data_IF_315316974712
#
_entry.id   IF_315316974712
#
_cell.length_a   1.000
_cell.length_b   1.000
_cell.length_c   1.000
_cell.angle_alpha   90.00
_cell.angle_beta   90.00
_cell.angle_gamma   90.00
#
_symmetry.space_group_name_H-M   'P 1'
#
loop_
_entity.id
_entity.type
_entity.pdbx_description
1 polymer ?
#
# COMPACT_ATOMS: atom_id res chain seq x y z
N UNK A 1 -47.80 21.86 41.11
CA UNK A 1 -47.38 22.19 40.02
C UNK A 1 -45.62 22.32 40.55
N UNK A 2 -44.76 21.33 40.15
CA UNK A 2 -43.30 21.37 40.63
C UNK A 2 -42.67 21.90 39.01
N UNK A 3 -41.95 23.00 39.30
CA UNK A 3 -40.98 23.18 38.67
C UNK A 3 -39.79 22.42 38.42
N UNK A 4 -39.61 21.46 38.06
CA UNK A 4 -38.27 21.06 37.47
C UNK A 4 -37.09 22.21 37.15
N UNK A 5 -36.11 21.96 38.00
CA UNK A 5 -34.81 23.23 37.47
C UNK A 5 -34.26 21.81 36.92
N UNK A 6 -33.69 22.22 35.14
CA UNK A 6 -32.98 21.92 34.44
C UNK A 6 -31.86 22.54 34.27
N UNK A 7 -31.12 22.06 35.34
CA UNK A 7 -29.54 22.90 35.52
C UNK A 7 -28.36 22.95 34.06
N UNK A 8 -28.56 23.07 33.13
CA UNK A 8 -27.82 23.49 32.01
C UNK A 8 -26.04 23.01 32.44
N UNK A 9 -25.68 21.65 32.12
CA UNK A 9 -23.92 21.65 32.54
C UNK A 9 -23.70 22.56 31.38
N UNK A 10 -23.18 23.95 32.00
CA UNK A 10 -22.04 24.44 31.16
C UNK A 10 -20.68 23.54 30.91
N UNK A 11 -20.90 23.08 29.77
CA UNK A 11 -19.56 21.89 29.35
C UNK A 11 -18.44 23.21 29.50
N UNK A 12 -17.38 23.32 30.55
CA UNK A 12 -16.29 23.39 30.61
C UNK A 12 -15.25 23.70 28.88
N UNK A 13 -14.46 24.50 28.24
CA UNK A 13 -14.09 24.32 27.21
C UNK A 13 -12.81 23.17 27.50
N UNK A 14 -12.90 21.92 27.01
CA UNK A 14 -11.67 21.10 27.23
C UNK A 14 -10.36 21.59 26.57
N UNK A 15 -9.09 21.94 26.89
CA UNK A 15 -8.83 22.84 26.54
C UNK A 15 -7.64 22.01 25.39
N UNK A 16 -7.16 22.51 24.11
CA UNK A 16 -6.65 21.59 23.25
C UNK A 16 -5.92 20.37 23.70
N UNK A 17 -6.84 19.36 23.25
CA UNK A 17 -6.30 18.02 23.09
C UNK A 17 -5.36 17.85 22.58
N UNK A 18 -4.25 17.33 23.14
CA UNK A 18 -2.77 16.97 21.98
C UNK A 18 -3.48 15.80 20.78
N UNK A 19 -3.29 16.00 19.33
CA UNK A 19 -3.88 15.01 18.50
C UNK A 19 -2.84 13.63 18.70
N UNK A 20 -3.12 12.70 17.85
CA UNK A 20 -2.29 11.29 17.52
C UNK A 20 -1.43 11.40 17.06
N UNK A 21 -1.03 12.56 15.52
CA UNK A 21 -0.11 13.26 14.61
C UNK A 21 1.00 13.88 15.79
N UNK A 22 0.61 14.80 16.45
CA UNK A 22 1.69 15.60 17.38
C UNK A 22 2.17 14.80 18.29
N UNK A 23 1.43 13.83 18.70
CA UNK A 23 2.25 12.91 19.94
C UNK A 23 2.83 12.22 19.39
N UNK A 24 2.65 11.37 18.51
CA UNK A 24 3.84 10.34 17.31
C UNK A 24 4.82 11.15 16.52
N UNK A 25 4.77 12.19 16.19
CA UNK A 25 5.97 13.02 16.01
C UNK A 25 6.68 13.60 17.30
N UNK A 26 6.12 13.58 18.18
CA UNK A 26 6.99 14.13 19.33
C UNK A 26 7.57 13.19 20.09
N UNK A 27 7.31 11.62 19.63
CA UNK A 27 7.66 9.94 19.64
C UNK A 27 8.78 9.66 19.21
N UNK A 28 8.68 10.22 17.93
CA UNK A 28 9.78 10.17 17.03
C UNK A 28 11.37 10.89 16.81
N UNK A 29 10.57 12.29 17.22
CA UNK A 29 11.76 13.51 17.67
C UNK A 29 12.32 12.80 18.64
N UNK A 30 11.82 12.44 20.18
CA UNK A 30 12.11 11.94 21.47
C UNK A 30 13.12 10.65 20.76
N UNK A 31 12.91 9.85 20.19
CA UNK A 31 13.67 8.67 19.50
C UNK A 31 15.36 8.82 18.65
N UNK A 32 14.87 10.08 17.78
CA UNK A 32 15.52 10.56 17.03
C UNK A 32 16.58 11.48 17.88
N UNK A 33 16.69 12.00 19.13
CA UNK A 33 17.54 12.94 19.28
C UNK A 33 18.07 11.78 20.83
N UNK A 34 17.68 10.75 21.05
CA UNK A 34 18.04 9.70 22.33
C UNK A 34 18.96 8.55 21.53
N UNK A 35 18.52 8.46 20.43
CA UNK A 35 19.35 6.97 19.48
C UNK A 35 18.51 5.96 19.69
N UNK A 36 17.09 6.09 19.78
CA UNK A 36 16.39 4.85 19.81
C UNK A 36 15.76 4.80 18.50
N UNK A 37 16.05 5.35 17.43
CA UNK A 37 15.60 4.67 15.95
C UNK A 37 16.62 3.90 14.96
N UNK A 38 16.27 3.35 14.31
CA UNK A 38 17.05 2.71 13.74
C UNK A 38 17.88 3.42 12.63
N UNK A 39 17.44 4.13 12.14
CA UNK A 39 18.01 5.47 11.23
C UNK A 39 18.35 6.72 11.96
N UNK A 40 19.48 6.91 12.28
CA UNK A 40 19.70 7.98 12.87
C UNK A 40 19.66 9.73 12.10
N UNK A 41 20.13 9.68 10.83
CA UNK A 41 19.69 10.51 9.66
C UNK A 41 17.95 10.75 9.23
N UNK A 42 17.25 10.02 10.12
CA UNK A 42 15.40 10.57 9.85
C UNK A 42 15.29 11.71 10.01
N UNK A 43 14.33 11.78 9.70
CA UNK A 43 13.58 13.25 9.35
C UNK A 43 12.83 14.17 10.79
N UNK A 44 13.89 15.09 11.03
CA UNK A 44 13.30 15.87 12.04
C UNK A 44 11.80 16.12 12.13
N UNK A 45 11.52 16.44 13.51
CA UNK A 45 9.96 17.04 13.78
C UNK A 45 10.45 18.22 14.44
N UNK A 46 9.48 19.05 14.82
CA UNK A 46 9.43 20.56 15.19
C UNK A 46 8.83 20.31 17.03
N UNK A 47 8.26 18.92 16.66
CA UNK A 47 7.52 18.67 18.22
C UNK A 47 8.35 18.12 19.25
N UNK A 48 8.50 18.63 20.52
CA UNK A 48 9.51 18.22 21.55
C UNK A 48 8.75 18.04 22.27
N UNK A 49 8.74 16.78 22.79
CA UNK A 49 8.28 16.34 24.54
C UNK A 49 8.73 15.57 24.74
N UNK A 50 8.87 15.97 26.38
CA UNK A 50 9.69 14.50 27.20
C UNK A 50 8.99 12.96 26.86
N UNK A 51 9.68 11.81 27.63
CA UNK A 51 8.63 10.94 27.74
C UNK A 51 7.37 11.12 28.68
N UNK A 52 7.75 11.76 29.80
CA UNK A 52 6.63 12.15 30.99
C UNK A 52 5.72 12.78 30.09
N UNK A 53 5.80 13.72 29.41
CA UNK A 53 4.71 14.47 28.57
C UNK A 53 3.98 13.05 27.68
N UNK A 54 5.05 12.58 26.28
CA UNK A 54 4.38 12.16 25.36
C UNK A 54 3.01 10.41 26.10
N UNK A 55 3.83 10.35 27.16
CA UNK A 55 2.75 8.79 27.98
C UNK A 55 2.61 9.37 29.25
N UNK A 56 2.08 10.91 29.49
CA UNK A 56 1.45 10.56 30.89
C UNK A 56 1.83 10.07 32.10
N UNK A 57 2.90 9.79 32.13
CA UNK A 57 4.10 9.15 33.38
C UNK A 57 4.67 10.02 33.80
N UNK A 58 5.30 9.51 35.41
CA UNK A 58 6.35 9.85 36.56
C UNK A 58 7.78 9.45 35.44
N UNK A 59 8.75 9.82 35.90
CA UNK A 59 9.48 10.15 35.44
C UNK A 59 10.23 8.51 35.93
N UNK A 60 10.28 7.54 36.83
CA UNK A 60 10.60 5.80 36.78
C UNK A 60 10.36 5.39 35.77
N UNK A 61 8.98 5.46 35.44
CA UNK A 61 8.41 5.00 34.41
C UNK A 61 8.74 5.20 33.10
N UNK A 62 9.12 6.53 32.91
CA UNK A 62 9.38 7.21 31.85
C UNK A 62 11.03 6.56 31.61
N UNK A 63 11.93 5.88 32.59
CA UNK A 63 12.87 5.62 32.51
C UNK A 63 12.92 4.54 31.91
N UNK A 64 11.78 3.62 32.64
CA UNK A 64 11.63 1.91 32.02
C UNK A 64 11.26 2.30 30.51
N UNK A 65 10.16 2.71 29.99
CA UNK A 65 10.10 3.31 28.93
C UNK A 65 11.35 3.36 28.02
N UNK A 66 12.00 4.66 28.12
CA UNK A 66 13.30 4.94 27.34
C UNK A 66 14.27 3.48 27.53
N UNK A 67 14.39 2.34 28.29
CA UNK A 67 15.10 1.40 28.13
C UNK A 67 14.37 0.18 27.05
N UNK A 68 13.14 0.29 27.19
CA UNK A 68 12.18 -0.72 26.21
C UNK A 68 12.62 0.06 24.79
N UNK A 69 12.61 1.04 24.41
CA UNK A 69 12.22 1.58 23.30
C UNK A 69 13.80 1.68 22.43
N UNK A 70 14.63 1.59 23.58
CA UNK A 70 16.30 1.56 23.28
C UNK A 70 16.34 0.36 23.02
N UNK A 71 16.13 -0.79 23.78
CA UNK A 71 16.09 -2.19 22.89
C UNK A 71 15.19 -2.41 22.08
N UNK A 72 13.81 -1.97 21.55
CA UNK A 72 13.56 -2.02 20.64
C UNK A 72 13.59 -1.90 19.12
N UNK A 73 13.91 -0.24 19.34
CA UNK A 73 14.39 0.34 18.11
C UNK A 73 13.29 0.92 17.10
N UNK A 74 13.36 1.67 17.39
CA UNK A 74 11.73 2.03 16.59
C UNK A 74 12.50 2.33 14.84
N UNK A 75 11.53 1.91 13.78
CA UNK A 75 11.57 1.49 12.55
C UNK A 75 11.05 3.28 12.46
N UNK A 76 9.56 3.51 12.69
CA UNK A 76 9.06 4.06 12.29
C UNK A 76 7.80 4.31 13.13
N UNK A 77 7.21 5.52 12.81
CA UNK A 77 6.09 5.49 14.11
C UNK A 77 4.98 6.39 12.61
N UNK A 78 3.82 5.82 12.99
CA UNK A 78 2.66 6.55 12.53
C UNK A 78 1.35 6.46 13.32
N UNK A 79 0.30 7.30 12.57
CA UNK A 79 -1.28 7.98 13.63
C UNK A 79 -1.89 7.86 12.53
N UNK A 80 -2.91 8.30 13.60
CA UNK A 80 -4.32 8.45 13.00
C UNK A 80 -5.03 9.52 13.75
N UNK A 81 -4.95 10.66 13.92
CA UNK A 81 -6.33 11.37 14.49
C UNK A 81 -7.51 11.32 14.51
N UNK A 82 -8.69 10.69 13.23
CA UNK A 82 -9.54 10.72 13.08
C UNK A 82 -9.47 8.93 14.05
N UNK A 83 -8.83 8.40 14.62
CA UNK A 83 -9.11 6.93 15.02
C UNK A 83 -8.76 7.31 16.24
N UNK A 84 -8.22 8.30 17.18
CA UNK A 84 -6.95 8.31 18.30
C UNK A 84 -6.68 7.27 18.13
N UNK A 85 -5.22 6.72 17.69
CA UNK A 85 -4.25 5.89 17.20
C UNK A 85 -2.82 6.42 16.87
N UNK A 86 -1.51 5.31 17.39
CA UNK A 86 -0.46 5.43 16.85
C UNK A 86 0.06 4.06 17.02
N UNK A 87 0.96 3.82 16.08
CA UNK A 87 1.52 2.52 15.90
C UNK A 87 3.15 2.43 15.51
N UNK A 88 3.83 2.11 16.52
CA UNK A 88 5.27 2.43 17.07
C UNK A 88 5.56 0.92 16.54
N UNK A 89 6.20 1.16 15.03
CA UNK A 89 7.11 0.21 14.38
C UNK A 89 8.43 -0.24 15.12
N UNK A 90 8.73 -1.62 15.16
CA UNK A 90 10.38 -1.71 15.96
C UNK A 90 11.25 -2.67 15.30
N UNK A 91 11.88 -2.29 15.06
CA UNK A 91 13.32 -3.12 14.81
C UNK A 91 13.59 -4.70 14.80
N UNK A 92 13.12 -4.32 16.33
CA UNK A 92 13.24 -5.62 17.55
C UNK A 92 11.85 -6.57 17.77
N UNK A 93 11.86 -7.61 18.30
CA UNK A 93 10.55 -8.52 19.04
C UNK A 93 10.43 -7.90 19.97
N UNK A 94 9.49 -7.86 20.13
CA UNK A 94 8.57 -7.17 21.54
C UNK A 94 8.38 -8.85 22.21
N UNK A 95 9.06 -8.64 23.62
CA UNK A 95 9.01 -10.09 24.44
C UNK A 95 7.87 -9.30 25.03
N UNK A 96 7.33 -10.27 26.05
CA UNK A 96 6.14 -10.17 27.18
C UNK A 96 6.72 -9.31 28.30
N UNK A 97 8.06 -9.85 28.53
CA UNK A 97 8.06 -8.46 29.50
C UNK A 97 8.55 -7.12 29.39
N UNK A 98 8.97 -6.55 27.73
CA UNK A 98 8.52 -5.49 27.74
C UNK A 98 7.43 -4.54 27.04
N UNK A 99 6.75 -5.67 26.55
CA UNK A 99 5.01 -4.98 26.42
C UNK A 99 4.30 -4.91 27.88
N UNK A 100 5.10 -5.40 28.96
CA UNK A 100 4.23 -4.94 30.48
C UNK A 100 5.04 -3.88 30.60
N UNK A 101 5.78 -2.91 30.11
CA UNK A 101 6.60 -1.42 30.38
C UNK A 101 5.87 -0.86 29.31
N UNK A 102 5.61 -1.00 28.00
CA UNK A 102 4.90 -0.15 27.51
C UNK A 102 3.30 0.53 27.55
N UNK A 103 2.79 1.78 27.33
CA UNK A 103 1.82 2.37 27.68
C UNK A 103 0.75 1.78 26.48
N UNK A 104 -0.31 1.47 26.73
CA UNK A 104 -1.44 0.84 25.51
C UNK A 104 -2.36 1.65 24.59
N UNK A 105 -2.24 2.82 26.22
CA UNK A 105 -3.23 4.16 26.03
C UNK A 105 -2.73 5.14 26.82
N UNK A 106 -3.07 6.29 26.16
CA UNK A 106 -2.38 7.90 26.87
C UNK A 106 -2.72 8.97 25.66
N UNK A 107 -3.17 10.13 27.04
CA UNK A 107 -4.32 10.73 26.45
C UNK A 107 -5.10 10.76 25.55
N UNK A 108 -6.48 9.61 25.89
CA UNK A 108 -7.00 8.92 25.29
C UNK A 108 -6.96 8.58 23.78
N UNK A 109 -5.33 8.70 23.69
CA UNK A 109 -4.85 7.79 22.54
C UNK A 109 -4.55 6.32 22.65
N UNK A 110 -4.78 5.51 21.97
CA UNK A 110 -4.56 4.23 21.56
C UNK A 110 -3.13 3.39 20.80
N UNK A 111 -2.39 3.04 21.76
CA UNK A 111 -1.04 3.05 21.47
C UNK A 111 -0.68 1.64 20.82
N UNK A 112 -0.43 0.85 20.17
CA UNK A 112 0.16 -0.26 19.44
C UNK A 112 1.63 -0.43 19.00
N UNK A 113 2.65 -1.28 19.15
CA UNK A 113 4.17 -1.72 19.15
C UNK A 113 4.06 -3.26 17.98
N UNK A 114 4.67 -2.98 16.98
CA UNK A 114 4.63 -4.02 16.21
C UNK A 114 6.54 -4.24 16.19
N UNK A 115 6.71 -5.59 16.42
CA UNK A 115 8.36 -5.78 16.35
C UNK A 115 8.44 -6.58 15.17
N UNK A 116 10.26 -6.76 14.91
CA UNK A 116 10.55 -7.61 13.40
C UNK A 116 9.72 -6.30 12.18
N UNK A 117 10.27 -5.10 12.41
CA UNK A 117 9.66 -4.79 11.03
C UNK A 117 11.22 -3.90 10.56
N UNK A 118 11.17 -4.16 9.20
CA UNK A 118 12.36 -3.20 8.43
C UNK A 118 11.61 -2.32 7.67
N UNK A 119 12.74 -1.64 6.55
CA UNK A 119 12.37 -1.31 5.55
C UNK A 119 13.44 -1.79 4.38
N UNK A 120 13.06 -2.26 3.44
CA UNK A 120 13.81 -2.84 2.73
C UNK A 120 14.22 -1.47 1.43
N UNK A 121 15.08 -2.20 0.49
CA UNK A 121 15.73 -1.47 -0.53
C UNK A 121 15.10 -1.71 -1.78
N UNK A 122 14.59 -0.80 -2.66
CA UNK A 122 13.48 -0.82 -3.68
C UNK A 122 14.49 -0.58 -4.48
N UNK A 123 14.30 -1.77 -5.82
CA UNK A 123 13.10 -2.34 -5.96
C UNK A 123 13.57 -3.94 -5.22
N UNK A 124 13.19 -4.08 -3.60
CA UNK A 124 13.53 -5.58 -3.14
C UNK A 124 13.84 -6.65 -3.74
N UNK A 125 14.92 -7.37 -3.36
CA UNK A 125 15.43 -8.93 -4.00
C UNK A 125 13.98 -9.65 -4.05
N UNK A 126 13.41 -10.20 -5.54
CA UNK A 126 12.43 -11.05 -5.98
C UNK A 126 12.83 -12.27 -5.39
N UNK A 127 11.74 -12.92 -4.76
CA UNK A 127 11.70 -14.42 -4.44
C UNK A 127 12.19 -15.33 -5.98
N UNK A 128 13.06 -16.28 -5.81
CA UNK A 128 13.04 -17.20 -6.61
C UNK A 128 11.88 -17.96 -7.22
N UNK A 129 10.90 -18.36 -6.22
CA UNK A 129 9.53 -18.98 -6.44
C UNK A 129 8.33 -18.31 -5.72
N UNK A 130 7.52 -17.99 -6.19
CA UNK A 130 6.25 -18.10 -5.68
C UNK A 130 6.15 -18.77 -4.59
N UNK A 131 6.21 -17.96 -2.97
CA UNK A 131 6.71 -18.10 -1.83
C UNK A 131 5.29 -19.40 -1.22
N UNK A 132 4.11 -18.59 -1.90
CA UNK A 132 2.72 -19.38 -1.61
C UNK A 132 2.18 -20.52 -2.76
N UNK A 133 2.60 -20.55 -3.52
CA UNK A 133 2.04 -21.60 -4.69
C UNK A 133 1.27 -20.84 -5.05
N UNK A 134 0.91 -19.38 -4.98
CA UNK A 134 0.11 -19.00 -6.26
C UNK A 134 0.95 -19.08 -7.18
N UNK A 135 -0.31 -18.11 -8.57
CA UNK A 135 0.50 -18.72 -10.15
C UNK A 135 0.81 -16.89 -9.74
N UNK A 136 2.02 -16.95 -10.48
CA UNK A 136 2.33 -15.24 -10.89
C UNK A 136 2.36 -14.95 -12.22
N UNK A 137 1.26 -15.52 -12.38
CA UNK A 137 0.69 -15.10 -13.80
C UNK A 137 -0.89 -15.44 -13.42
N UNK A 138 -1.94 -14.67 -13.72
CA UNK A 138 -3.25 -14.38 -13.48
C UNK A 138 -4.09 -14.26 -14.64
N UNK A 139 -5.35 -15.36 -14.51
CA UNK A 139 -5.99 -15.13 -15.92
C UNK A 139 -7.45 -15.67 -15.85
N UNK A 140 -8.22 -14.52 -16.01
CA UNK A 140 -10.00 -14.70 -16.54
C UNK A 140 -10.09 -14.73 -17.91
N UNK A 141 -11.18 -16.17 -18.51
CA UNK A 141 -11.13 -16.02 -19.67
C UNK A 141 -10.48 -15.48 -20.94
N UNK A 142 -9.21 -16.47 -20.39
CA UNK A 142 -8.28 -16.23 -21.10
C UNK A 142 -7.41 -15.01 -21.26
N UNK A 143 -8.18 -14.08 -20.46
CA UNK A 143 -7.48 -12.41 -20.73
C UNK A 143 -6.14 -12.47 -19.40
N UNK A 144 -5.40 -11.42 -19.45
CA UNK A 144 -4.18 -11.39 -18.16
C UNK A 144 -5.17 -10.23 -17.43
N UNK A 145 -5.23 -10.80 -16.18
CA UNK A 145 -5.75 -9.96 -15.16
C UNK A 145 -5.04 -9.48 -14.57
N UNK A 146 -5.16 -8.02 -13.72
CA UNK A 146 -4.52 -7.04 -13.10
C UNK A 146 -4.53 -8.14 -11.67
N UNK A 147 -2.94 -7.86 -11.09
CA UNK A 147 -2.39 -8.69 -10.20
C UNK A 147 -1.22 -9.77 -10.62
N UNK A 148 -1.26 -9.56 -12.33
CA UNK A 148 -0.20 -10.67 -12.67
C UNK A 148 1.32 -9.87 -12.79
N UNK A 149 2.09 -10.81 -13.18
CA UNK A 149 3.57 -9.90 -12.95
C UNK A 149 3.47 -9.02 -14.97
N UNK A 150 4.25 -7.87 -14.41
CA UNK A 150 4.60 -7.05 -15.36
C UNK A 150 5.70 -6.58 -15.21
N UNK A 151 6.28 -6.14 -16.09
CA UNK A 151 7.41 -5.13 -16.24
C UNK A 151 8.23 -4.58 -17.88
N UNK A 152 8.98 -3.42 -18.45
CA UNK A 152 9.27 -3.53 -19.15
C UNK A 152 10.12 -4.02 -19.98
N UNK A 153 9.92 -4.16 -21.24
CA UNK A 153 10.84 -5.30 -22.25
C UNK A 153 12.32 -4.96 -22.07
N UNK A 154 12.98 -4.18 -21.67
CA UNK A 154 14.32 -3.78 -21.59
C UNK A 154 15.12 -4.20 -19.85
N UNK A 155 14.10 -5.01 -18.47
CA UNK A 155 14.37 -5.29 -17.89
C UNK A 155 14.36 -6.66 -17.37
N UNK A 156 15.53 -7.17 -16.89
CA UNK A 156 14.83 -8.53 -15.99
C UNK A 156 14.52 -8.64 -14.50
N UNK A 157 13.42 -8.06 -14.44
CA UNK A 157 13.02 -7.74 -13.00
C UNK A 157 11.15 -7.77 -13.33
N UNK A 158 10.78 -7.60 -12.19
CA UNK A 158 9.54 -7.56 -12.13
C UNK A 158 8.59 -7.24 -11.25
N UNK A 159 7.42 -6.40 -11.37
CA UNK A 159 6.41 -6.18 -10.46
C UNK A 159 5.07 -6.82 -10.46
N UNK A 160 4.21 -5.89 -10.48
CA UNK A 160 2.88 -6.19 -10.41
C UNK A 160 1.87 -4.95 -11.42
N UNK A 161 1.18 -5.84 -11.87
CA UNK A 161 0.06 -5.28 -12.94
C UNK A 161 -0.82 -4.50 -12.15
N UNK A 162 -1.21 -3.67 -11.51
CA UNK A 162 -2.08 -2.59 -10.64
C UNK A 162 -3.28 -2.87 -10.66
N UNK A 163 -4.02 -1.98 -11.98
CA UNK A 163 -5.29 -1.94 -12.42
C UNK A 163 -5.30 -0.92 -13.54
N UNK A 164 -6.49 -1.24 -14.06
CA UNK A 164 -6.75 -0.28 -15.85
C UNK A 164 -7.54 0.72 -15.14
N UNK A 165 -7.52 1.99 -16.00
CA UNK A 165 -7.82 3.09 -15.59
C UNK A 165 -8.17 3.58 -17.09
N UNK A 166 -8.48 5.02 -17.18
CA UNK A 166 -9.20 5.44 -18.33
C UNK A 166 -8.73 6.94 -18.03
N UNK A 167 -7.69 7.63 -19.39
CA UNK A 167 -7.27 9.49 -19.20
C UNK A 167 -8.44 9.66 -19.50
N UNK A 168 -8.13 11.20 -19.21
CA UNK A 168 -9.27 12.25 -19.31
C UNK A 168 -9.68 12.21 -21.14
N UNK A 169 -8.92 11.21 -21.90
CA UNK A 169 -9.10 11.51 -23.49
C UNK A 169 -9.46 10.48 -23.95
N UNK A 170 -9.82 9.52 -23.05
CA UNK A 170 -10.31 8.14 -23.30
C UNK A 170 -9.71 7.06 -23.48
N UNK A 171 -8.20 7.42 -23.15
CA UNK A 171 -7.05 6.89 -23.50
C UNK A 171 -7.03 5.31 -22.48
N UNK A 172 -7.01 3.79 -22.49
CA UNK A 172 -6.96 3.16 -21.64
C UNK A 172 -5.80 2.90 -21.44
N UNK A 173 -5.68 2.64 -19.79
CA UNK A 173 -4.04 2.88 -19.56
C UNK A 173 -3.85 1.40 -18.09
N UNK A 174 -2.85 0.69 -18.35
CA UNK A 174 -2.36 0.00 -17.26
C UNK A 174 -1.51 1.03 -16.08
N UNK A 175 -1.10 0.69 -15.20
CA UNK A 175 -0.84 1.11 -13.95
C UNK A 175 0.68 0.13 -13.45
N UNK A 176 1.38 0.13 -13.24
CA UNK A 176 2.31 -0.15 -11.88
C UNK A 176 3.39 0.86 -11.11
N UNK A 177 3.92 0.71 -10.98
CA UNK A 177 5.10 1.54 -9.61
C UNK A 177 6.39 1.75 -10.68
N UNK A 178 6.79 3.15 -10.48
CA UNK A 178 7.75 3.16 -11.47
C UNK A 178 8.82 2.78 -11.11
N UNK A 179 9.47 2.52 -9.70
CA UNK A 179 10.56 1.40 -9.66
C UNK A 179 10.42 0.16 -10.88
N UNK A 180 9.14 -0.08 -11.28
CA UNK A 180 8.80 -1.41 -11.84
C UNK A 180 8.84 -1.08 -13.38
N UNK A 181 7.90 -0.33 -14.26
CA UNK A 181 7.76 -0.44 -15.01
C UNK A 181 7.97 1.03 -15.70
N UNK A 182 8.41 1.68 -14.99
CA UNK A 182 9.30 3.31 -15.70
C UNK A 182 10.58 3.16 -15.04
N UNK A 183 11.27 1.85 -14.41
CA UNK A 183 12.68 1.76 -14.17
C UNK A 183 13.01 2.65 -13.44
N UNK A 184 12.61 3.29 -12.44
CA UNK A 184 13.02 4.58 -11.70
C UNK A 184 13.69 5.82 -12.72
N UNK A 185 12.73 6.03 -13.43
CA UNK A 185 12.83 7.19 -14.17
C UNK A 185 13.27 6.72 -15.62
N UNK A 186 13.66 5.93 -15.69
CA UNK A 186 14.84 5.04 -17.17
C UNK A 186 14.22 4.40 -18.30
N UNK A 187 12.61 4.11 -17.98
CA UNK A 187 12.19 3.55 -19.05
C UNK A 187 11.61 4.71 -20.36
N UNK A 188 12.08 4.52 -21.62
CA UNK A 188 11.90 5.69 -22.69
C UNK A 188 10.33 5.74 -22.89
N UNK A 189 9.69 6.41 -23.35
CA UNK A 189 8.12 6.46 -23.86
C UNK A 189 8.09 5.77 -25.12
N UNK A 190 7.36 4.88 -25.15
CA UNK A 190 6.61 3.55 -26.58
C UNK A 190 7.48 2.23 -26.23
N UNK A 191 8.69 2.44 -25.09
CA UNK A 191 9.01 1.34 -24.92
C UNK A 191 7.85 -0.80 -24.59
N UNK A 192 8.45 -1.21 -24.63
CA UNK A 192 7.35 -2.39 -24.24
C UNK A 192 7.16 -2.84 -23.02
N UNK A 193 5.91 -2.77 -22.74
CA UNK A 193 5.39 -3.34 -21.36
C UNK A 193 4.91 -5.09 -21.26
N UNK A 194 5.38 -5.61 -20.46
CA UNK A 194 5.17 -7.34 -21.03
C UNK A 194 4.35 -8.13 -20.07
N UNK A 195 3.13 -8.60 -20.05
CA UNK A 195 2.88 -9.81 -18.48
C UNK A 195 2.72 -10.78 -19.98
N UNK A 196 3.55 -11.93 -19.00
CA UNK A 196 3.80 -12.22 -17.65
C UNK A 196 5.45 -11.54 -17.97
N UNK A 197 6.08 -10.90 -17.31
CA UNK A 197 7.44 -10.39 -16.83
C UNK A 197 8.11 -11.70 -17.55
N UNK A 198 9.90 -11.10 -18.32
CA UNK A 198 10.51 -11.97 -18.69
C UNK A 198 10.99 -13.00 -17.64
N UNK A 199 11.08 -12.31 -16.53
CA UNK A 199 11.27 -13.20 -15.49
C UNK A 199 10.75 -14.30 -14.88
N UNK A 200 9.32 -14.15 -15.16
CA UNK A 200 8.50 -14.98 -14.77
C UNK A 200 7.86 -15.80 -15.71
N UNK A 201 8.73 -15.92 -16.97
CA UNK A 201 8.20 -16.89 -18.35
C UNK A 201 9.10 -18.37 -17.96
N UNK A 202 8.02 -18.87 -18.04
CA UNK A 202 8.58 -20.46 -17.66
C UNK A 202 7.73 -21.64 -18.42
N UNK A 203 7.80 -22.71 -18.91
CA UNK A 203 7.17 -23.96 -19.54
C UNK A 203 5.70 -23.89 -18.91
N UNK A 204 5.29 -23.93 -17.65
CA UNK A 204 4.10 -23.72 -17.20
C UNK A 204 3.37 -21.98 -17.14
N UNK A 205 4.74 -20.95 -17.91
CA UNK A 205 3.29 -19.85 -17.39
C UNK A 205 3.64 -19.49 -19.22
N UNK A 206 2.48 -18.47 -19.73
CA UNK A 206 2.40 -18.03 -21.01
C UNK A 206 3.94 -17.10 -21.56
N UNK A 207 3.81 -17.40 -22.47
CA UNK A 207 5.34 -16.55 -23.45
C UNK A 207 5.08 -15.25 -22.88
N UNK A 208 5.96 -14.44 -22.52
CA UNK A 208 6.25 -12.57 -22.06
C UNK A 208 5.34 -12.26 -23.48
N UNK A 209 4.26 -11.21 -23.50
CA UNK A 209 3.64 -10.66 -24.27
C UNK A 209 3.34 -9.27 -24.00
N UNK A 210 3.28 -8.37 -25.37
CA UNK A 210 3.63 -6.81 -25.04
C UNK A 210 2.06 -6.58 -24.99
N UNK A 211 1.77 -6.54 -23.79
CA UNK A 211 0.37 -5.80 -23.62
C UNK A 211 0.36 -4.31 -23.92
N UNK A 212 1.16 -3.77 -24.07
CA UNK A 212 1.00 -1.92 -24.04
C UNK A 212 2.49 -1.81 -24.33
N UNK A 213 2.94 0.00 -23.85
CA UNK A 213 3.67 0.62 -24.38
C UNK A 213 3.63 1.71 -23.05
N UNK A 214 5.11 1.68 -22.63
CA UNK A 214 5.42 2.98 -21.22
C UNK A 214 4.75 4.17 -21.92
N UNK A 215 4.25 5.33 -21.00
CA UNK A 215 3.30 6.47 -21.78
C UNK A 215 3.88 7.18 -20.92
N UNK A 216 4.03 7.11 -19.35
CA UNK A 216 4.40 8.69 -18.69
C UNK A 216 4.68 7.85 -17.45
N UNK A 217 5.21 8.78 -16.58
CA UNK A 217 5.72 8.48 -14.69
C UNK A 217 5.85 9.65 -14.30
N UNK A 218 5.27 9.25 -12.77
CA UNK A 218 5.89 10.44 -11.93
C UNK A 218 7.18 10.39 -11.18
N UNK A 219 7.57 11.34 -11.21
CA UNK A 219 9.08 11.14 -11.13
C UNK A 219 9.76 11.04 -9.99
N UNK A 220 10.75 9.94 -9.84
CA UNK A 220 11.23 9.94 -8.11
C UNK A 220 12.94 11.02 -8.17
N UNK A 221 12.19 11.80 -7.21
CA UNK A 221 13.61 13.08 -6.95
C UNK A 221 14.09 12.43 -6.16
N UNK A 222 15.48 12.62 -5.87
CA UNK A 222 16.09 12.41 -4.71
C UNK A 222 16.88 13.77 -4.24
N UNK A 223 17.26 13.92 -2.84
CA UNK A 223 17.62 15.41 -2.27
C UNK A 223 17.98 15.21 -0.56
N UNK A 224 18.37 16.28 -0.37
CA UNK A 224 17.83 17.01 1.24
C UNK A 224 16.27 17.00 1.27
N UNK A 225 15.58 16.40 1.91
CA UNK A 225 14.09 16.52 2.03
C UNK A 225 13.70 18.08 2.70
N UNK A 226 14.60 18.71 2.93
CA UNK A 226 14.33 19.73 3.90
C UNK A 226 14.76 21.20 2.17
N UNK A 227 14.77 20.22 1.51
CA UNK A 227 15.49 21.12 0.01
C UNK A 227 14.80 20.81 -1.35
N UNK A 228 14.26 20.03 -1.27
CA UNK A 228 13.30 19.19 -2.59
C UNK A 228 11.86 18.91 -1.95
N UNK A 229 10.79 18.86 -2.91
CA UNK A 229 9.33 18.58 -2.65
C UNK A 229 9.49 16.76 -2.38
N UNK A 230 8.69 16.46 -1.35
CA UNK A 230 8.71 14.83 -0.99
C UNK A 230 8.03 14.05 -2.19
N UNK A 231 8.19 13.40 -2.48
CA UNK A 231 7.51 12.47 -3.40
C UNK A 231 6.24 11.60 -2.06
N UNK A 232 4.94 11.73 -3.23
CA UNK A 232 3.72 11.46 -2.85
C UNK A 232 3.04 10.23 -3.78
N UNK A 233 3.69 10.07 -4.42
CA UNK A 233 3.56 9.28 -5.44
C UNK A 233 4.74 7.76 -5.79
N UNK A 234 4.88 6.67 -6.23
CA UNK A 234 5.98 5.38 -7.35
C UNK A 234 4.91 5.69 -7.72
N UNK A 235 4.87 5.91 -9.06
CA UNK A 235 3.94 5.72 -10.51
C UNK A 235 4.47 5.62 -11.58
N UNK A 236 3.98 4.61 -12.67
CA UNK A 236 3.86 4.87 -13.71
C UNK A 236 2.93 4.16 -14.42
N UNK A 237 2.23 5.12 -15.70
CA UNK A 237 1.22 4.26 -16.10
C UNK A 237 1.72 3.86 -17.89
N UNK A 238 1.03 2.53 -18.80
CA UNK A 238 1.81 2.64 -20.47
C UNK A 238 0.28 1.84 -21.06
N UNK A 239 0.34 2.71 -22.17
CA UNK A 239 -1.19 2.55 -22.84
C UNK A 239 -1.08 1.12 -23.33
N UNK A 240 -2.29 0.48 -22.86
CA UNK A 240 -2.86 -0.48 -23.51
C UNK A 240 -3.19 -0.72 -25.16
N UNK A 241 -2.26 -1.08 -25.82
CA UNK A 241 -2.41 -1.30 -27.01
C UNK A 241 -3.13 -2.58 -27.70
N UNK A 242 -3.49 -3.45 -26.65
CA UNK A 242 -4.03 -4.59 -26.60
C UNK A 242 -5.34 -4.80 -25.59
N UNK A 243 -6.54 -3.98 -25.98
CA UNK A 243 -7.04 -4.50 -24.86
C UNK A 243 -8.37 -5.54 -24.98
N UNK A 244 -8.14 -5.97 -25.90
CA UNK A 244 -8.68 -7.56 -26.07
C UNK A 244 -7.96 -8.33 -25.32
N UNK A 245 -6.49 -8.21 -25.04
CA UNK A 245 -5.07 -8.99 -23.73
C UNK A 245 -5.82 -9.08 -22.35
N UNK A 246 -6.06 -7.87 -21.64
CA UNK A 246 -6.08 -7.65 -20.59
C UNK A 246 -7.91 -7.47 -19.93
N UNK A 247 -7.67 -7.83 -18.33
CA UNK A 247 -9.19 -7.58 -17.76
C UNK A 247 -8.58 -7.00 -16.58
N UNK A 248 -9.64 -6.06 -16.18
CA UNK A 248 -9.70 -5.50 -15.08
C UNK A 248 -9.77 -6.31 -13.52
N UNK A 249 -10.23 -7.79 -13.67
CA UNK A 249 -10.47 -8.68 -12.49
C UNK A 249 -8.78 -8.66 -11.67
N UNK A 250 -9.26 -9.00 -10.36
CA UNK A 250 -7.69 -9.25 -9.75
C UNK A 250 -7.45 -10.35 -9.44
N UNK A 251 -6.25 -11.05 -9.74
CA UNK A 251 -5.96 -12.34 -9.82
C UNK A 251 -6.69 -13.05 -10.75
N UNK A 252 -7.14 -14.12 -9.96
CA UNK A 252 -8.07 -15.56 -11.12
C UNK A 252 -9.25 -15.03 -10.86
N UNK A 253 -9.68 -13.96 -11.17
CA UNK A 253 -10.96 -13.44 -11.28
C UNK A 253 -11.60 -13.69 -9.32
N UNK A 254 -10.61 -13.11 -8.91
CA UNK A 254 -11.18 -12.92 -6.86
C UNK A 254 -12.00 -12.17 -7.35
N UNK A 255 -11.97 -10.63 -7.68
CA UNK A 255 -12.66 -9.65 -7.76
C UNK A 255 -12.12 -8.53 -8.74
N UNK A 256 -13.50 -8.09 -9.13
CA UNK A 256 -13.51 -6.80 -10.34
C UNK A 256 -12.60 -5.51 -9.40
N UNK A 257 -11.86 -4.73 -10.55
CA UNK A 257 -11.44 -3.36 -9.89
C UNK A 257 -12.42 -2.83 -9.55
N UNK A 258 -12.15 -2.24 -8.20
CA UNK A 258 -13.53 -1.01 -7.94
C UNK A 258 -12.96 0.39 -8.39
N UNK A 259 -14.40 0.84 -8.70
CA UNK A 259 -13.85 1.93 -9.24
C UNK A 259 -14.07 3.01 -8.48
N UNK A 260 -14.60 3.48 -7.27
CA UNK A 260 -15.10 4.16 -6.22
C UNK A 260 -13.69 3.78 -5.22
N UNK A 261 -13.55 5.31 -4.64
CA UNK A 261 -12.08 5.31 -3.57
C UNK A 261 -13.04 5.70 -2.17
N UNK A 262 -12.17 5.05 -1.28
CA UNK A 262 -12.06 5.56 0.28
C UNK A 262 -10.83 5.85 0.15
N UNK A 263 -11.11 6.85 1.64
CA UNK A 263 -9.94 7.31 2.43
C UNK A 263 -9.21 5.99 3.40
N UNK A 264 -7.88 6.38 3.47
CA UNK A 264 -7.32 5.68 4.64
C UNK A 264 -7.43 5.57 5.83
N UNK A 265 -7.85 4.72 6.57
CA UNK A 265 -7.69 5.03 8.02
C UNK A 265 -7.08 4.07 8.63
N UNK A 266 -6.82 3.87 10.38
CA UNK A 266 -6.21 3.20 11.08
C UNK A 266 -7.51 2.48 11.58
N UNK A 267 -7.00 1.09 11.43
CA UNK A 267 -7.94 -0.29 11.36
C UNK A 267 -8.75 -0.52 10.37
N UNK A 268 -8.43 0.10 8.88
CA UNK A 268 -9.35 0.02 8.21
C UNK A 268 -8.34 -1.62 7.77
N UNK A 269 -9.81 -2.90 7.53
CA UNK A 269 -9.32 -4.21 6.87
C UNK A 269 -9.18 -4.34 5.33
N UNK A 270 -8.25 -4.73 4.74
CA UNK A 270 -7.81 -4.36 3.31
C UNK A 270 -7.47 -5.85 3.35
N UNK A 271 -7.39 -5.60 1.33
CA UNK A 271 -6.66 -6.90 0.98
C UNK A 271 -6.44 -5.99 -0.82
N UNK A 272 -5.03 -7.05 -1.01
CA UNK A 272 -4.35 -7.03 -2.29
C UNK A 272 -4.48 -8.10 -3.08
N UNK A 273 -4.25 -8.51 -4.15
CA UNK A 273 -3.55 -9.37 -4.87
C UNK A 273 -2.27 -8.72 -6.01
N UNK A 274 -1.26 -9.43 -5.27
CA UNK A 274 0.18 -9.35 -6.01
C UNK A 274 0.65 -10.50 -6.88
N UNK A 275 1.69 -10.25 -7.41
CA UNK A 275 2.16 -11.34 -7.95
C UNK A 275 2.89 -11.99 -7.16
N UNK A 276 3.08 -12.00 -6.57
CA UNK A 276 4.32 -13.07 -5.51
C UNK A 276 3.54 -13.68 -4.36
N UNK A 277 2.78 -12.41 -3.50
CA UNK A 277 2.06 -13.72 -2.71
C UNK A 277 0.25 -13.44 -2.83
N UNK A 278 -0.20 -13.42 -4.17
CA UNK A 278 -1.57 -13.48 -4.31
C UNK A 278 -2.49 -12.68 -3.41
N UNK A 279 -3.20 -13.12 -3.40
CA UNK A 279 -4.44 -12.43 -2.28
C UNK A 279 -3.76 -12.38 -1.14
N UNK A 280 -4.01 -11.11 -0.16
CA UNK A 280 -3.42 -11.54 1.13
C UNK A 280 -4.47 -9.77 2.31
N UNK A 281 -5.05 -10.36 3.03
CA UNK A 281 -5.82 -9.74 3.71
C UNK A 281 -4.71 -8.83 4.62
N UNK A 282 -4.71 -8.03 5.18
CA UNK A 282 -4.33 -6.80 6.03
C UNK A 282 -5.22 -6.16 6.79
N UNK A 283 -4.24 -4.98 7.88
CA UNK A 283 -4.90 -4.33 8.84
C UNK A 283 -3.73 -2.92 8.20
N UNK A 284 -4.78 -1.59 8.61
CA UNK A 284 -4.06 -0.64 7.94
C UNK A 284 -3.83 0.09 9.61
N UNK A 285 -2.35 0.39 9.76
CA UNK A 285 -2.03 0.86 10.86
C UNK A 285 -1.91 2.49 11.30
N UNK A 286 -1.69 2.75 10.22
CA UNK A 286 -1.58 4.75 9.74
C UNK A 286 -0.51 5.27 9.21
N UNK A 287 -0.99 6.96 9.04
CA UNK A 287 -0.11 7.09 8.19
C UNK A 287 1.14 7.65 9.08
N UNK A 288 2.46 7.28 8.63
CA UNK A 288 3.99 8.14 8.47
C UNK A 288 3.88 9.37 9.11
N UNK A 289 4.31 9.93 10.30
CA UNK A 289 4.38 10.59 11.25
C UNK A 289 5.10 11.89 10.80
N UNK A 290 6.26 11.28 9.65
CA UNK A 290 7.32 12.07 9.61
C UNK A 290 7.72 11.65 8.16
N UNK A 291 8.43 12.85 7.15
CA UNK A 291 8.62 11.96 5.65
C UNK A 291 9.20 10.67 5.45
N UNK A 292 8.82 9.41 5.19
CA UNK A 292 9.54 8.45 5.49
C UNK A 292 10.37 8.11 4.46
N UNK A 293 11.51 7.64 4.69
CA UNK A 293 12.84 7.43 3.47
C UNK A 293 12.83 5.92 2.70
N UNK A 294 12.47 6.03 1.74
CA UNK A 294 13.47 4.64 0.94
C UNK A 294 14.66 4.49 0.24
N UNK A 295 15.18 3.67 0.16
CA UNK A 295 16.32 3.53 -0.56
C UNK A 295 16.20 3.04 -1.40
N UNK A 296 16.50 3.62 -2.59
CA UNK A 296 16.58 2.95 -4.04
C UNK A 296 17.59 2.14 -4.66
N UNK A 297 17.76 1.34 -5.20
CA UNK A 297 19.21 0.92 -5.91
C UNK A 297 19.04 -0.36 -6.78
N UNK A 298 18.79 0.28 -8.33
CA UNK A 298 18.61 -0.31 -9.58
C UNK A 298 20.09 0.00 -9.95
N UNK A 299 20.51 -0.59 -11.40
CA UNK A 299 21.58 -0.22 -12.43
C UNK A 299 21.67 0.95 -13.00
N UNK A 300 20.39 1.77 -13.02
CA UNK A 300 20.50 2.98 -13.55
C UNK A 300 20.34 4.16 -12.23
N UNK A 301 19.58 3.67 -10.91
CA UNK A 301 19.79 4.57 -10.12
C UNK A 301 19.52 4.12 -8.86
N UNK A 302 20.40 5.01 -7.93
CA UNK A 302 20.77 4.68 -6.69
C UNK A 302 21.07 5.51 -5.28
N UNK A 303 19.73 6.35 -4.92
CA UNK A 303 19.84 7.38 -4.02
C UNK A 303 18.26 6.94 -2.94
N UNK A 304 18.66 7.64 -1.90
CA UNK A 304 17.67 7.69 -0.89
C UNK A 304 16.62 8.74 -1.45
N UNK A 305 15.06 8.14 -1.50
CA UNK A 305 13.71 8.87 -1.69
C UNK A 305 13.35 9.22 -0.04
N UNK A 306 12.64 10.67 -0.22
CA UNK A 306 11.74 10.52 0.82
C UNK A 306 10.40 10.75 0.56
N UNK A 307 8.97 10.14 1.01
CA UNK A 307 7.69 10.71 1.02
C UNK A 307 6.85 11.19 1.82
N UNK A 308 5.99 11.48 1.68
CA UNK A 308 5.02 12.17 2.84
C UNK A 308 3.74 11.45 2.32
N UNK A 309 2.63 10.99 3.12
CA UNK A 309 1.31 10.53 2.59
C UNK A 309 1.48 8.52 2.70
N UNK A 310 2.33 8.42 3.28
CA UNK A 310 2.86 6.46 3.25
C UNK A 310 2.18 6.44 4.47
N UNK A 311 1.37 5.31 4.54
CA UNK A 311 0.47 4.77 5.41
C UNK A 311 0.89 2.57 5.46
N UNK A 312 0.97 2.50 6.53
CA UNK A 312 1.73 1.17 7.03
C UNK A 312 0.30 0.45 7.02
N UNK A 313 0.77 -0.99 6.60
CA UNK A 313 0.18 -2.11 7.02
C UNK A 313 0.72 -3.41 7.58
N UNK A 314 -0.12 -3.79 8.01
CA UNK A 314 0.30 -5.23 8.64
C UNK A 314 -0.51 -6.22 8.47
N UNK A 315 0.04 -7.26 7.69
CA UNK A 315 -0.64 -8.53 6.82
C UNK A 315 -0.80 -9.54 8.02
N UNK A 316 -2.08 -10.06 7.96
CA UNK A 316 -3.24 -11.37 8.59
C UNK A 316 -2.01 -12.42 8.91
N UNK A 317 -2.50 -13.02 9.86
CA UNK A 317 -1.98 -14.82 10.33
C UNK A 317 -0.43 -14.80 10.23
N UNK A 318 0.12 -13.66 10.70
CA UNK A 318 2.22 -13.78 10.83
C UNK A 318 2.46 -13.83 9.75
N UNK A 319 1.99 -13.69 8.35
CA UNK A 319 2.21 -13.35 7.29
C UNK A 319 2.57 -11.96 6.93
N UNK A 320 3.64 -11.45 6.15
CA UNK A 320 3.63 -10.04 5.64
C UNK A 320 2.31 -9.76 4.66
N UNK A 321 2.03 -8.28 4.52
CA UNK A 321 0.73 -8.20 3.71
C UNK A 321 1.29 -8.11 1.97
N UNK A 322 2.75 -8.12 1.92
CA UNK A 322 3.17 -7.98 0.09
C UNK A 322 4.51 -8.11 0.71
N UNK A 323 5.25 -9.01 -0.35
CA UNK A 323 6.61 -9.08 -0.61
C UNK A 323 7.44 -8.55 -1.72
N UNK A 324 8.69 -8.60 -2.02
CA UNK A 324 9.43 -8.14 -3.17
C UNK A 324 8.32 -8.82 -4.52
N UNK A 325 8.37 -7.88 -5.65
CA UNK A 325 7.67 -8.55 -6.61
C UNK A 325 6.32 -7.89 -6.63
N UNK A 326 5.43 -7.82 -5.22
CA UNK A 326 4.68 -6.77 -5.23
C UNK A 326 4.09 -5.82 -5.60
N UNK A 327 4.86 -5.19 -5.63
CA UNK A 327 5.06 -3.21 -5.85
C UNK A 327 3.88 -3.25 -7.41
N UNK A 328 3.41 -2.34 -7.06
CA UNK A 328 2.02 -1.64 -7.98
C UNK A 328 0.68 -2.20 -7.89
N UNK A 329 0.77 -3.88 -6.99
CA UNK A 329 -0.51 -3.85 -6.48
C UNK A 329 -1.83 -3.35 -5.86
N UNK A 330 -2.73 -2.95 -6.12
CA UNK A 330 -4.00 -2.53 -5.88
C UNK A 330 -4.04 -2.73 -4.84
N UNK A 331 -4.46 -2.04 -3.44
CA UNK A 331 -5.27 -2.36 -2.08
C UNK A 331 -6.32 -2.12 -1.99
N UNK A 332 -7.31 -2.50 -1.99
CA UNK A 332 -9.07 -2.18 -2.01
C UNK A 332 -9.01 -2.91 -0.52
N UNK A 333 -10.12 -2.09 -0.46
CA UNK A 333 -10.81 -2.76 1.25
C UNK A 333 -11.47 -4.31 1.43
N UNK A 334 -11.51 -4.89 2.48
CA UNK A 334 -11.52 -6.28 2.17
C UNK A 334 -12.85 -7.01 1.82
N UNK A 335 -13.86 -6.16 1.28
CA UNK A 335 -15.26 -6.75 0.74
C UNK A 335 -15.19 -6.21 -0.49
N UNK A 336 -13.78 -5.64 -1.07
CA UNK A 336 -13.77 -5.19 -2.56
C UNK A 336 -14.14 -4.27 -3.10
N UNK A 337 -14.86 -3.47 -1.90
CA UNK A 337 -16.19 -2.34 -3.15
C UNK A 337 -15.66 -1.17 -3.12
N UNK A 338 -13.91 -0.73 -2.41
CA UNK A 338 -13.39 0.59 -2.53
C UNK A 338 -12.08 0.31 -2.70
N UNK A 339 -11.28 1.24 -4.05
CA UNK A 339 -9.68 0.90 -4.11
C UNK A 339 -9.34 2.10 -2.89
N UNK A 340 -7.91 1.85 -2.27
CA UNK A 340 -7.60 2.96 -1.23
C UNK A 340 -5.87 3.06 -1.25
N UNK A 341 -5.20 2.08 -2.07
CA UNK A 341 -4.08 2.99 -2.41
C UNK A 341 -3.57 2.02 -3.41
N UNK A 342 -1.69 1.36 -3.10
CA UNK A 342 -1.04 1.00 -3.77
C UNK A 342 0.17 0.67 -3.12
N UNK A 343 0.32 -0.60 -3.11
CA UNK A 343 1.77 -1.26 -2.93
C UNK A 343 3.66 -0.24 -3.35
N UNK A 344 3.91 -0.25 -2.72
CA UNK A 344 5.45 0.44 -3.24
C UNK A 344 6.26 0.06 -2.59
N UNK A 345 6.51 -0.63 -1.06
CA UNK A 345 7.88 -0.80 0.01
C UNK A 345 7.20 -1.90 0.76
N UNK A 346 8.23 -2.73 1.18
CA UNK A 346 7.95 -3.27 2.13
C UNK A 346 8.87 -3.70 3.21
N UNK A 347 8.82 -4.76 4.13
CA UNK A 347 10.17 -4.83 4.67
C UNK A 347 9.20 -6.34 5.54
N UNK A 348 9.91 -7.07 6.71
CA UNK A 348 9.30 -8.02 7.52
C UNK A 348 7.93 -7.52 8.33
N UNK A 349 6.84 -8.13 8.65
CA UNK A 349 5.70 -7.83 9.02
C UNK A 349 5.02 -6.66 8.97
N UNK A 350 5.16 -5.77 8.12
CA UNK A 350 4.80 -4.80 7.47
C UNK A 350 4.99 -3.99 6.36
N UNK A 351 4.18 -3.70 5.06
CA UNK A 351 3.95 -3.16 3.98
C UNK A 351 3.92 -1.73 3.92
N UNK A 352 3.73 -0.91 2.94
CA UNK A 352 4.10 0.32 2.93
C UNK A 352 3.52 0.59 1.61
N UNK A 353 1.98 1.49 2.06
CA UNK A 353 1.09 2.07 0.44
C UNK A 353 1.39 3.55 0.61
N UNK A 354 0.74 3.66 -0.47
CA UNK A 354 0.48 5.21 -1.00
C UNK A 354 -1.01 5.47 -1.18
N UNK A 355 -1.64 6.36 -0.95
CA UNK A 355 -3.18 6.54 -1.32
C UNK A 355 -3.16 6.75 -2.88
N UNK A 356 -4.51 5.76 -3.52
CA UNK A 356 -4.59 5.85 -4.36
C UNK A 356 -5.12 7.49 -5.53
N UNK A 357 -5.81 7.79 -4.56
CA UNK A 357 -6.51 9.32 -5.17
C UNK A 357 -5.46 10.38 -5.72
N UNK A 358 -4.89 10.16 -5.21
CA UNK A 358 -3.43 11.44 -5.06
C UNK A 358 -2.47 10.92 -6.84
N UNK A 359 -2.63 9.87 -6.92
CA UNK A 359 -1.92 8.97 -8.24
C UNK A 359 -2.88 9.20 -9.28
N UNK A 360 -4.14 9.36 -9.23
CA UNK A 360 -5.55 9.39 -10.22
C UNK A 360 -5.58 10.35 -10.30
N UNK A 361 -5.42 12.00 -9.32
CA UNK A 361 -5.37 13.01 -9.50
C UNK A 361 -4.32 13.87 -10.32
N UNK A 362 -3.23 13.21 -10.17
CA UNK A 362 -2.18 13.74 -10.92
C UNK A 362 -1.88 13.47 -12.75
N UNK A 363 -2.43 11.94 -12.28
CA UNK A 363 -2.72 11.43 -14.03
C UNK A 363 -3.84 12.00 -14.63
N UNK A 364 -4.87 12.33 -14.12
CA UNK A 364 -6.45 12.78 -14.11
C UNK A 364 -6.74 11.36 -15.07
N UNK A 365 -7.26 10.51 -14.22
CA UNK A 365 -7.52 9.58 -14.99
C UNK A 365 -8.28 8.71 -13.93
N UNK A 366 -9.00 7.93 -14.16
CA UNK A 366 -10.54 7.13 -13.55
C UNK A 366 -10.28 5.84 -13.68
N UNK A 367 -9.87 4.53 -12.47
CA UNK A 367 -10.71 3.38 -12.41
C UNK A 367 -11.44 2.55 -13.54
N UNK A 368 -11.20 1.53 -14.21
CA UNK A 368 -11.98 0.73 -14.82
C UNK A 368 -12.19 -0.71 -14.53
N UNK A 369 -13.50 -0.64 -14.44
CA UNK A 369 -14.07 -2.03 -13.76
C UNK A 369 -14.82 -2.36 -14.74
N UNK A 370 -15.05 -3.81 -15.33
CA UNK A 370 -16.30 -4.00 -16.43
C UNK A 370 -15.46 -4.66 -17.30
N UNK A 371 -14.22 -4.13 -17.55
CA UNK A 371 -12.99 -4.53 -18.70
C UNK A 371 -12.79 -6.18 -18.92
N UNK A 372 -13.26 -6.54 -19.72
CA UNK A 372 -13.39 -7.92 -20.01
C UNK A 372 -13.11 -8.99 -18.63
N UNK A 373 -14.13 -8.57 -17.96
CA UNK A 373 -14.24 -9.43 -16.45
C UNK A 373 -16.19 -10.32 -16.94
N UNK A 374 -16.84 -10.28 -17.53
CA UNK A 374 -17.86 -11.28 -18.02
C UNK A 374 -17.21 -12.93 -17.47
N UNK A 375 -17.70 -13.44 -16.71
CA UNK A 375 -18.06 -15.05 -16.57
C UNK A 375 -17.67 -15.58 -17.61
N UNK A 376 -16.22 -16.84 -17.67
CA UNK A 376 -16.38 -17.29 -18.68
C UNK A 376 -17.85 -17.88 -19.19
N UNK A 377 -18.54 -18.09 -20.06
CA UNK A 377 -20.32 -18.51 -20.22
C UNK A 377 -20.76 -18.84 -19.16
N UNK A 378 -22.00 -18.30 -19.21
CA UNK A 378 -23.38 -19.01 -18.44
C UNK A 378 -23.81 -18.77 -20.52
N UNK A 379 -24.66 -20.57 -20.66
CA UNK A 379 -24.77 -20.40 -21.53
C UNK A 379 -26.12 -19.92 -22.39
N UNK A 380 -25.95 -19.32 -23.18
CA UNK A 380 -27.14 -18.86 -23.77
C UNK A 380 -28.26 -19.19 -24.11
N UNK A 381 -29.27 -19.06 -23.35
CA UNK A 381 -30.72 -19.83 -23.50
C UNK A 381 -31.40 -18.92 -24.61
N UNK A 382 -30.81 -20.12 -26.02
CA UNK A 382 -31.54 -19.46 -27.06
C UNK A 382 -32.92 -20.01 -27.16
N UNK A 383 -34.39 -19.75 -27.08
CA UNK A 383 -35.71 -19.87 -26.98
C UNK A 383 -36.18 -20.27 -28.42
N UNK A 384 -36.05 -21.81 -28.56
CA UNK A 384 -36.27 -22.10 -29.49
C UNK A 384 -37.83 -22.57 -28.85
N UNK A 385 -38.86 -21.65 -29.79
CA UNK A 385 -40.28 -22.28 -29.85
C UNK A 385 -40.58 -23.79 -30.58
N UNK A 386 -41.65 -24.72 -30.05
CA UNK A 386 -41.17 -25.52 -31.16
C UNK A 386 -42.46 -25.37 -31.77
N UNK A 387 -42.07 -25.06 -33.23
CA UNK A 387 -42.88 -25.36 -34.69
C UNK A 387 -43.79 -26.86 -34.29
N UNK A 388 -45.08 -26.20 -33.93
CA UNK A 388 -46.41 -27.11 -34.51
C UNK A 388 -46.88 -27.78 -35.86
N UNK A 389 -46.21 -28.86 -36.04
CA UNK A 389 -46.58 -29.80 -37.73
C UNK A 389 -47.58 -30.22 -37.49
N UNK A 390 -48.51 -29.92 -37.96
CA UNK A 390 -49.89 -30.56 -38.24
C UNK A 390 -49.50 -31.65 -39.30
N UNK A 391 -49.54 -33.07 -39.15
CA UNK A 391 -50.02 -34.09 -40.22
C UNK A 391 -51.33 -33.36 -40.58
N UNK A 392 -51.19 -33.92 -42.47
CA UNK A 392 -52.66 -33.93 -42.96
C UNK A 392 -52.48 -35.49 -43.46
N UNK A 393 -54.11 -36.37 -43.45
CA UNK A 393 -54.75 -37.37 -43.50
C UNK A 393 -53.76 -38.59 -44.42
#
# INVERSE_FOLDING_TARGET
MNKLDLQEQESTPEGPSVTAMELGRALHEWARRHGALTMPDAASSPEQMSLEQIYETDSEAAKRISQALHKLKITAVTADDSNKNISVLCKNAISSQISKKLPTRVHGIDISYTGKVTVETNPPALPFSAQSGSPIWFSHADKICCGSSVTTSQVFDAGTFGFLANLADGRLVGFSNNHVTGECNHTPPGMHILSPSPLDASPSSPPPVAIGTHFALLPLNSGDPNQISLQETDAAIFLITRPDLVSSMQGNGFYDTPSSILPLSSGLRVKKVGRTTGLRPGTVLGEMVVPFFIPYKSNKFQSIVYFSGVWAIQGDGGNTFSEGGDSGSLVVTIDGGHSVGVVFAGGNNVSYILPIGKILDLFKMTLVTGHNSELANEPSAVSQSPSTEAQPS
#
